data_IF_427893928092
#
_entry.id   IF_427893928092
#
_cell.length_a   1.000
_cell.length_b   1.000
_cell.length_c   1.000
_cell.angle_alpha   90.00
_cell.angle_beta   90.00
_cell.angle_gamma   90.00
#
_symmetry.space_group_name_H-M   'P 1'
#
loop_
_entity.id
_entity.type
_entity.pdbx_description
1 polymer ?
#
# COMPACT_ATOMS: atom_id res chain seq x y z
N UNK A 1 67.47 33.62 -71.01
CA UNK A 1 66.55 33.93 -70.27
C UNK A 1 65.98 33.25 -69.55
N UNK A 2 65.21 33.06 -68.67
CA UNK A 2 65.38 33.78 -66.97
C UNK A 2 65.01 32.50 -66.32
N UNK A 3 66.03 32.75 -64.97
CA UNK A 3 65.57 32.78 -63.58
C UNK A 3 64.12 32.04 -63.31
N UNK A 4 63.71 30.83 -62.54
CA UNK A 4 64.41 30.47 -60.79
C UNK A 4 63.58 29.85 -60.17
N UNK A 5 64.26 28.77 -59.39
CA UNK A 5 63.36 28.78 -57.79
C UNK A 5 62.59 27.49 -57.85
N UNK A 6 62.00 26.60 -56.92
CA UNK A 6 62.54 26.33 -55.78
C UNK A 6 62.13 24.90 -55.48
N UNK A 7 62.95 24.29 -54.45
CA UNK A 7 63.69 24.77 -52.31
C UNK A 7 64.48 23.86 -52.56
N UNK A 8 64.86 23.75 -51.26
CA UNK A 8 65.95 22.28 -50.83
C UNK A 8 65.84 22.04 -49.07
N UNK A 9 65.74 20.76 -48.95
CA UNK A 9 66.78 20.05 -47.82
C UNK A 9 66.25 20.44 -46.74
N UNK A 10 65.37 19.07 -46.00
CA UNK A 10 66.41 18.26 -44.70
C UNK A 10 67.31 19.48 -43.04
N UNK A 11 67.01 18.84 -42.08
CA UNK A 11 66.89 17.58 -41.52
C UNK A 11 66.48 17.43 -40.16
N UNK A 12 65.74 16.51 -39.51
CA UNK A 12 66.38 15.35 -38.55
C UNK A 12 66.65 16.53 -37.29
N UNK A 13 66.24 15.75 -35.85
CA UNK A 13 67.07 15.94 -34.41
C UNK A 13 66.52 16.63 -33.32
N UNK A 14 65.25 15.86 -32.27
CA UNK A 14 65.24 15.14 -31.23
C UNK A 14 65.69 16.81 -29.93
N UNK A 15 65.43 16.63 -28.88
CA UNK A 15 65.09 16.48 -27.77
C UNK A 15 64.96 17.71 -26.71
N UNK A 16 64.05 17.47 -25.70
CA UNK A 16 63.77 18.07 -24.28
C UNK A 16 64.52 19.58 -24.42
N UNK A 17 63.61 21.00 -23.83
CA UNK A 17 63.02 20.90 -22.13
C UNK A 17 62.77 22.01 -21.47
N UNK A 18 62.08 22.71 -20.81
CA UNK A 18 61.52 23.91 -20.03
C UNK A 18 61.12 25.22 -20.98
N UNK A 19 60.51 25.55 -20.82
CA UNK A 19 59.98 26.43 -19.50
C UNK A 19 58.43 26.97 -19.36
N UNK A 20 58.57 27.19 -17.74
CA UNK A 20 56.31 27.69 -17.17
C UNK A 20 56.05 29.28 -17.77
N UNK A 21 54.67 29.23 -18.32
CA UNK A 21 53.96 30.08 -17.63
C UNK A 21 52.23 29.74 -17.37
N UNK A 22 51.91 29.42 -16.77
CA UNK A 22 51.38 30.22 -15.47
C UNK A 22 49.71 30.55 -15.49
N UNK A 23 49.08 30.35 -15.07
CA UNK A 23 47.65 30.94 -14.64
C UNK A 23 47.01 29.90 -13.76
N UNK A 24 46.13 30.66 -13.09
CA UNK A 24 45.44 30.60 -11.45
C UNK A 24 44.39 29.46 -11.37
N UNK A 25 44.80 28.67 -10.19
CA UNK A 25 44.07 27.89 -9.38
C UNK A 25 42.63 28.93 -8.97
N UNK A 26 41.41 28.35 -9.61
CA UNK A 26 40.07 29.10 -9.15
C UNK A 26 38.91 28.48 -9.70
N UNK A 27 39.44 26.11 -9.20
CA UNK A 27 38.20 25.53 -9.53
C UNK A 27 37.20 25.30 -8.33
N UNK A 28 36.30 26.20 -8.33
CA UNK A 28 35.36 26.29 -7.85
C UNK A 28 34.16 25.00 -8.15
N UNK A 29 34.84 23.52 -7.31
CA UNK A 29 33.95 22.31 -7.58
C UNK A 29 33.05 22.48 -7.29
N UNK A 30 31.77 22.70 -7.55
CA UNK A 30 29.99 22.47 -7.75
C UNK A 30 30.16 21.05 -7.17
N UNK A 31 29.60 20.32 -6.60
CA UNK A 31 29.41 19.68 -5.70
C UNK A 31 27.84 19.01 -6.64
N UNK A 32 28.79 18.12 -7.82
CA UNK A 32 27.44 17.21 -8.72
C UNK A 32 27.03 16.33 -7.43
N UNK A 33 25.11 16.60 -7.62
CA UNK A 33 24.66 15.80 -6.55
C UNK A 33 24.90 14.59 -6.79
N UNK A 34 25.27 14.06 -5.55
CA UNK A 34 25.32 12.24 -5.83
C UNK A 34 23.54 11.63 -6.03
N UNK A 35 23.74 11.20 -6.57
CA UNK A 35 22.78 10.44 -7.12
C UNK A 35 21.88 9.68 -5.48
N UNK A 36 21.11 10.04 -5.31
CA UNK A 36 20.16 8.83 -4.08
C UNK A 36 21.13 7.78 -3.72
N UNK A 37 21.47 7.30 -2.45
CA UNK A 37 22.12 6.15 -2.33
C UNK A 37 21.18 5.12 -2.74
N UNK A 38 21.62 3.79 -2.94
CA UNK A 38 20.73 2.88 -3.47
C UNK A 38 19.62 2.45 -1.99
N UNK A 39 18.78 2.44 -1.95
CA UNK A 39 18.03 1.91 -0.35
C UNK A 39 18.01 0.58 -0.58
N UNK A 40 18.75 -0.11 0.52
CA UNK A 40 18.79 -1.73 0.33
C UNK A 40 17.09 -1.95 0.89
N UNK A 41 16.66 -2.90 -0.29
CA UNK A 41 15.53 -3.83 0.35
C UNK A 41 15.12 -4.28 1.20
N UNK A 42 16.02 -4.51 2.41
CA UNK A 42 16.18 -5.28 3.65
C UNK A 42 15.32 -4.48 4.51
N UNK A 43 14.20 -4.16 4.74
CA UNK A 43 12.86 -3.40 5.13
C UNK A 43 11.50 -3.47 4.47
N UNK A 44 10.84 -2.41 5.61
CA UNK A 44 9.37 -2.09 4.75
C UNK A 44 8.95 -0.54 4.34
N UNK A 45 8.35 0.14 3.56
CA UNK A 45 7.79 0.41 3.47
C UNK A 45 6.68 0.77 4.38
N UNK A 46 6.54 2.41 4.59
CA UNK A 46 5.00 2.74 5.42
C UNK A 46 4.35 3.72 4.41
N UNK A 47 2.94 2.90 3.65
CA UNK A 47 2.34 4.27 3.24
C UNK A 47 1.70 5.30 3.93
N UNK A 48 1.77 6.39 3.69
CA UNK A 48 1.19 7.40 4.95
C UNK A 48 -0.01 8.35 3.70
N UNK A 49 -1.00 7.88 4.43
CA UNK A 49 -2.36 8.95 4.13
C UNK A 49 -2.14 10.65 3.54
N UNK A 50 -1.86 11.20 4.57
CA UNK A 50 -2.01 12.67 4.85
C UNK A 50 -3.06 13.01 5.37
N UNK A 51 -3.51 13.81 4.88
CA UNK A 51 -4.88 14.80 5.38
C UNK A 51 -5.37 15.19 3.96
N UNK A 52 -6.61 14.54 4.19
CA UNK A 52 -7.79 14.97 2.91
C UNK A 52 -7.71 16.28 1.96
N UNK A 53 -7.56 16.64 1.23
CA UNK A 53 -6.85 18.21 0.72
C UNK A 53 -5.88 18.71 0.93
N UNK A 54 -5.15 18.13 1.57
CA UNK A 54 -3.68 18.75 2.40
C UNK A 54 -2.30 18.51 1.13
N UNK A 55 -2.65 17.25 0.23
CA UNK A 55 -2.02 16.93 -1.05
C UNK A 55 -0.44 16.50 0.01
N UNK A 56 -0.80 16.02 0.57
CA UNK A 56 -0.07 15.66 1.96
C UNK A 56 0.93 14.13 2.16
N UNK A 57 0.41 13.17 1.28
CA UNK A 57 0.56 11.79 1.61
C UNK A 57 2.22 11.63 1.05
N UNK A 58 2.72 10.41 1.56
CA UNK A 58 4.04 10.50 1.44
C UNK A 58 4.59 8.96 1.86
N UNK A 59 5.43 8.50 1.38
CA UNK A 59 5.90 6.78 1.40
C UNK A 59 7.56 6.93 2.23
N UNK A 60 7.17 6.84 3.57
CA UNK A 60 8.37 6.29 4.10
C UNK A 60 9.19 4.64 4.13
N UNK A 61 10.46 4.74 4.10
CA UNK A 61 11.22 3.83 4.87
C UNK A 61 11.54 3.09 5.96
N UNK A 62 11.48 1.91 6.12
CA UNK A 62 12.37 1.84 7.55
C UNK A 62 13.12 0.04 7.31
N UNK A 63 14.21 0.48 7.39
CA UNK A 63 15.83 -0.16 6.83
C UNK A 63 15.75 -1.19 8.51
N UNK A 64 15.78 -2.05 8.00
CA UNK A 64 15.89 -3.65 9.58
C UNK A 64 17.37 -3.45 9.82
N UNK A 65 18.53 -3.12 8.80
CA UNK A 65 19.78 -3.53 9.36
C UNK A 65 19.91 -2.11 10.20
N UNK A 66 20.34 -1.08 9.64
CA UNK A 66 20.31 0.60 10.13
C UNK A 66 19.70 0.34 11.30
N UNK A 67 18.28 0.12 10.96
CA UNK A 67 17.17 0.68 11.95
C UNK A 67 16.76 2.38 11.80
N UNK A 68 16.77 3.00 10.92
CA UNK A 68 16.39 4.16 10.16
C UNK A 68 15.56 4.20 9.60
N UNK A 69 14.66 5.20 9.77
CA UNK A 69 13.45 6.10 9.12
C UNK A 69 14.08 6.77 7.68
N UNK A 70 13.80 6.44 6.67
CA UNK A 70 14.05 7.68 5.58
C UNK A 70 12.54 8.55 5.37
N UNK A 71 12.07 9.30 5.59
CA UNK A 71 11.17 10.28 5.63
C UNK A 71 10.86 10.12 3.87
N UNK A 72 9.72 10.29 3.48
CA UNK A 72 9.08 10.70 2.31
C UNK A 72 10.47 10.27 1.11
N UNK A 73 10.52 9.02 0.81
CA UNK A 73 11.07 8.44 -0.25
C UNK A 73 11.13 8.84 -1.70
N UNK A 74 9.46 9.26 -1.95
CA UNK A 74 8.98 9.31 -3.04
C UNK A 74 9.20 10.58 -3.51
N UNK A 75 9.03 11.65 -2.73
CA UNK A 75 9.68 12.94 -2.36
C UNK A 75 10.88 13.04 -2.65
N UNK A 76 11.86 12.46 -2.20
CA UNK A 76 13.10 12.38 -2.80
C UNK A 76 14.02 11.86 -3.82
N UNK A 77 13.66 11.20 -4.44
CA UNK A 77 13.15 10.28 -5.99
C UNK A 77 12.81 10.91 -6.72
N UNK A 78 12.07 11.75 -6.60
CA UNK A 78 10.81 12.19 -7.88
C UNK A 78 10.99 13.48 -8.02
N UNK A 79 11.09 14.51 -6.72
CA UNK A 79 10.87 15.87 -6.70
C UNK A 79 9.71 16.58 -6.51
N UNK A 80 8.68 15.51 -6.22
CA UNK A 80 7.30 15.91 -6.01
C UNK A 80 6.58 14.98 -5.22
N UNK A 81 5.50 15.53 -4.46
CA UNK A 81 4.61 14.78 -3.28
C UNK A 81 3.85 13.62 -4.77
N UNK A 82 3.79 12.92 -3.48
CA UNK A 82 2.76 11.30 -3.84
C UNK A 82 1.53 11.96 -4.33
N UNK A 83 0.77 13.10 -3.40
CA UNK A 83 -0.61 13.14 -3.86
C UNK A 83 -1.35 13.99 -2.25
N UNK A 84 -2.70 13.92 -2.75
CA UNK A 84 -3.79 13.50 -1.86
C UNK A 84 -4.45 12.09 -1.67
N UNK A 85 -4.27 11.62 0.14
CA UNK A 85 -5.21 10.58 0.54
C UNK A 85 -4.89 9.53 -0.41
N UNK A 86 -3.77 9.15 -0.15
CA UNK A 86 -3.46 7.59 -0.71
C UNK A 86 -3.51 6.59 0.33
N UNK A 87 -4.25 5.39 -0.18
CA UNK A 87 -5.19 4.70 0.55
C UNK A 87 -4.42 3.08 0.40
N UNK A 88 -4.06 2.48 -0.61
CA UNK A 88 -3.15 1.49 -0.49
C UNK A 88 -1.98 1.13 -1.59
N UNK A 89 -1.01 0.60 -0.98
CA UNK A 89 -0.03 -0.15 -1.90
C UNK A 89 0.32 -1.31 -2.11
N UNK A 90 0.09 -1.65 -3.13
CA UNK A 90 0.77 -3.55 -3.55
C UNK A 90 2.16 -3.28 -4.29
N UNK A 91 2.85 -4.08 -3.85
CA UNK A 91 4.29 -4.68 -4.37
C UNK A 91 4.03 -5.94 -5.47
N UNK A 92 4.14 -5.70 -6.86
CA UNK A 92 4.13 -6.79 -7.96
C UNK A 92 5.05 -7.26 -8.66
N UNK A 93 5.60 -7.95 -8.58
CA UNK A 93 6.92 -8.14 -9.57
C UNK A 93 8.11 -6.54 -9.04
N UNK A 94 9.05 -6.32 -9.73
CA UNK A 94 9.87 -5.34 -9.81
C UNK A 94 9.08 -3.54 -9.74
N UNK A 95 8.04 -4.07 -9.30
CA UNK A 95 7.03 -2.59 -9.30
C UNK A 95 6.39 -2.40 -8.01
N UNK A 96 6.02 -1.24 -7.23
CA UNK A 96 4.77 -0.74 -6.37
C UNK A 96 3.88 -0.20 -6.74
N UNK A 97 2.46 -0.58 -7.01
CA UNK A 97 1.29 0.52 -7.21
C UNK A 97 0.83 0.88 -5.88
N UNK A 98 0.81 2.21 -6.11
CA UNK A 98 -0.21 3.20 -4.91
C UNK A 98 -1.42 3.89 -5.47
N UNK A 99 -2.53 3.41 -4.70
CA UNK A 99 -3.36 3.98 -5.06
C UNK A 99 -3.62 5.53 -4.59
N UNK A 100 -3.66 6.49 -4.86
CA UNK A 100 -3.76 8.27 -4.48
C UNK A 100 -5.01 8.48 -4.80
N UNK A 101 -6.29 8.28 -4.02
CA UNK A 101 -7.62 8.52 -4.46
C UNK A 101 -8.12 9.96 -4.80
N UNK A 102 -7.46 11.17 -3.86
CA UNK A 102 -8.20 12.26 -4.19
C UNK A 102 -7.49 12.80 -5.53
N UNK A 103 -6.27 12.51 -5.48
CA UNK A 103 -5.81 12.73 -6.63
C UNK A 103 -5.87 12.18 -7.91
N UNK A 104 -6.91 11.14 -7.48
CA UNK A 104 -7.29 10.50 -8.75
C UNK A 104 -6.41 9.77 -9.71
N UNK A 105 -5.18 9.35 -9.05
CA UNK A 105 -3.85 8.38 -9.77
C UNK A 105 -3.84 7.46 -9.17
N UNK A 106 -3.46 5.98 -9.67
CA UNK A 106 -2.37 5.27 -9.80
C UNK A 106 -1.59 5.35 -9.91
N UNK A 107 -0.21 5.93 -8.92
CA UNK A 107 1.51 5.95 -9.07
C UNK A 107 2.16 4.60 -9.39
N UNK A 108 2.68 4.38 -10.54
CA UNK A 108 3.58 2.89 -10.18
C UNK A 108 4.74 3.64 -10.22
N UNK A 109 6.14 2.53 -9.39
CA UNK A 109 7.41 3.14 -9.05
C UNK A 109 7.85 2.16 -9.66
N UNK A 110 9.24 1.93 -9.23
CA UNK A 110 9.95 0.66 -9.24
C UNK A 110 10.50 0.48 -7.51
N UNK A 111 10.56 -0.42 -6.91
CA UNK A 111 10.97 -0.85 -5.72
C UNK A 111 12.09 0.08 -5.16
N UNK A 112 12.31 1.07 -5.44
CA UNK A 112 13.18 2.35 -5.28
C UNK A 112 12.28 3.91 -4.77
N UNK A 113 11.08 3.58 -4.98
CA UNK A 113 10.26 4.88 -5.34
C UNK A 113 10.05 5.48 -6.36
N UNK A 114 10.85 5.44 -7.41
CA UNK A 114 11.15 6.01 -8.48
C UNK A 114 9.94 5.84 -9.40
N UNK A 115 9.01 6.84 -9.35
CA UNK A 115 7.94 7.17 -10.38
C UNK A 115 8.50 6.88 -12.08
N UNK A 116 7.49 5.20 -12.25
CA UNK A 116 7.76 4.66 -13.81
C UNK A 116 6.58 5.31 -14.56
N UNK A 117 5.44 5.18 -13.73
CA UNK A 117 4.24 5.95 -14.41
C UNK A 117 3.57 6.49 -13.47
N UNK A 118 2.71 7.22 -13.30
CA UNK A 118 1.46 7.53 -13.66
C UNK A 118 0.45 7.45 -14.09
N UNK A 119 -0.87 6.53 -13.99
CA UNK A 119 -2.13 6.25 -14.59
C UNK A 119 -3.23 6.99 -14.23
N UNK A 120 -3.63 7.98 -14.87
CA UNK A 120 -4.92 8.76 -14.85
C UNK A 120 -6.27 8.12 -15.84
N UNK A 121 -7.11 8.94 -15.43
CA UNK A 121 -8.16 8.68 -16.32
C UNK A 121 -8.78 9.94 -17.77
N UNK A 122 -9.01 9.28 -18.56
CA UNK A 122 -9.25 10.63 -19.95
C UNK A 122 -10.64 10.61 -19.63
N UNK A 123 -11.48 10.67 -18.58
CA UNK A 123 -12.63 10.37 -18.40
C UNK A 123 -13.13 10.68 -17.21
N UNK A 124 -13.72 9.93 -16.26
CA UNK A 124 -14.39 10.18 -15.19
C UNK A 124 -13.53 9.49 -14.18
N UNK A 125 -12.93 10.39 -13.14
CA UNK A 125 -12.15 10.23 -12.30
C UNK A 125 -12.01 8.82 -11.69
N UNK A 126 -10.94 8.28 -11.32
CA UNK A 126 -10.38 7.18 -10.98
C UNK A 126 -10.63 6.61 -9.87
N UNK A 127 -11.03 7.81 -8.66
CA UNK A 127 -10.63 7.61 -6.93
C UNK A 127 -10.33 6.22 -6.35
N UNK A 128 -8.89 5.31 -6.90
CA UNK A 128 -8.72 4.53 -6.66
C UNK A 128 -8.50 3.91 -4.97
N UNK A 129 -8.57 2.84 -4.70
CA UNK A 129 -9.61 2.68 -3.45
C UNK A 129 -8.02 1.79 -3.00
N UNK A 130 -8.25 -0.29 -2.94
CA UNK A 130 -7.41 -1.04 -2.99
C UNK A 130 -6.99 -2.11 -4.07
N UNK A 131 -5.89 -2.67 -3.93
CA UNK A 131 -5.69 -3.40 -4.85
C UNK A 131 -5.52 -4.66 -4.60
N UNK A 132 -5.73 -5.82 -5.43
CA UNK A 132 -5.00 -7.11 -5.42
C UNK A 132 -4.66 -7.37 -6.58
N UNK A 133 -4.12 -8.69 -6.95
CA UNK A 133 -3.49 -8.92 -7.70
C UNK A 133 -3.29 -10.63 -7.82
N UNK A 134 -3.54 -11.62 -9.39
CA UNK A 134 -3.71 -12.84 -9.62
C UNK A 134 -3.38 -12.61 -11.33
N UNK A 135 -2.58 -13.64 -11.71
CA UNK A 135 -2.20 -15.09 -13.09
C UNK A 135 -2.00 -13.65 -13.87
N UNK A 136 -0.75 -12.59 -13.50
CA UNK A 136 -0.41 -11.32 -14.11
C UNK A 136 -0.75 -10.54 -14.04
N UNK A 137 -1.81 -10.28 -13.29
CA UNK A 137 -2.61 -9.07 -13.60
C UNK A 137 -2.60 -8.15 -12.66
N UNK A 138 -2.67 -6.73 -12.11
CA UNK A 138 -3.36 -6.07 -10.80
C UNK A 138 -4.31 -5.68 -11.12
N UNK A 139 -5.00 -5.62 -10.04
CA UNK A 139 -6.80 -5.17 -9.99
C UNK A 139 -6.81 -3.91 -9.13
N UNK A 140 -7.17 -3.34 -9.32
CA UNK A 140 -7.93 -2.04 -8.47
C UNK A 140 -9.14 -1.60 -8.15
N UNK A 141 -9.80 -1.56 -6.92
CA UNK A 141 -10.77 -1.18 -6.86
C UNK A 141 -11.00 0.57 -7.21
N UNK A 142 -12.06 0.83 -8.15
CA UNK A 142 -12.25 2.36 -8.35
C UNK A 142 -13.87 2.82 -7.49
N UNK A 143 -13.29 4.13 -6.54
CA UNK A 143 -14.74 4.47 -5.28
C UNK A 143 -16.15 4.54 -6.35
N UNK A 144 -15.83 5.04 -7.73
CA UNK A 144 -17.17 4.87 -8.99
C UNK A 144 -17.76 3.55 -9.00
N UNK A 145 -17.71 2.79 -8.55
CA UNK A 145 -18.29 1.04 -8.02
C UNK A 145 -17.61 0.73 -9.30
N UNK A 146 -16.60 0.42 -9.74
CA UNK A 146 -15.75 -0.43 -10.84
C UNK A 146 -14.47 -0.87 -10.22
N UNK A 147 -14.02 -1.80 -10.42
CA UNK A 147 -12.86 -2.71 -10.50
C UNK A 147 -11.84 -2.52 -11.72
N UNK A 148 -11.20 -2.00 -11.81
CA UNK A 148 -10.18 -1.80 -12.67
C UNK A 148 -9.44 -3.02 -12.89
N UNK A 149 -8.71 -3.78 -14.29
CA UNK A 149 -7.36 -4.52 -14.49
C UNK A 149 -6.62 -3.71 -15.38
N UNK A 150 -5.45 -3.77 -14.58
CA UNK A 150 -4.22 -3.31 -15.18
C UNK A 150 -3.44 -4.76 -15.94
N UNK A 151 -3.13 -3.41 -16.83
CA UNK A 151 -1.63 -4.56 -17.78
C UNK A 151 -0.68 -3.90 -16.87
N UNK A 152 0.13 -4.87 -16.67
CA UNK A 152 1.37 -4.75 -15.84
C UNK A 152 3.07 -4.65 -16.41
N UNK A 153 2.50 -4.78 -17.81
CA UNK A 153 3.71 -3.85 -19.07
C UNK A 153 3.92 -2.86 -19.49
N UNK A 154 1.93 -2.72 -20.19
CA UNK A 154 1.93 -1.49 -20.70
C UNK A 154 1.83 -0.40 -19.75
N UNK A 155 1.58 -0.62 -18.27
CA UNK A 155 1.22 0.04 -17.25
C UNK A 155 -0.35 1.21 -17.22
N UNK A 156 -1.43 0.59 -18.00
CA UNK A 156 -2.90 1.07 -18.57
C UNK A 156 -3.57 0.62 -17.71
N UNK A 157 -4.86 0.87 -17.65
CA UNK A 157 -6.57 0.30 -17.81
C UNK A 157 -6.43 -0.59 -18.75
N UNK A 158 -6.64 -1.89 -18.68
CA UNK A 158 -7.02 -2.79 -19.84
C UNK A 158 -8.45 -2.90 -20.01
N UNK A 159 -9.43 -3.12 -18.87
CA UNK A 159 -10.75 -2.92 -19.15
C UNK A 159 -11.37 -2.68 -17.41
N UNK A 160 -12.37 -2.37 -17.34
CA UNK A 160 -13.43 -2.15 -15.84
C UNK A 160 -14.75 -3.11 -15.88
N UNK A 161 -14.77 -3.65 -14.48
CA UNK A 161 -16.18 -4.33 -14.56
C UNK A 161 -16.61 -3.06 -14.03
N UNK A 162 -17.95 -3.37 -13.67
CA UNK A 162 -19.15 -2.34 -12.79
C UNK A 162 -19.24 -3.51 -11.71
N UNK A 163 -19.17 -3.04 -10.32
CA UNK A 163 -19.23 -3.62 -8.94
C UNK A 163 -20.68 -2.99 -8.30
N UNK A 164 -20.69 -3.28 -7.16
CA UNK A 164 -21.87 -2.34 -6.22
C UNK A 164 -21.03 -0.93 -5.80
N UNK A 165 -21.51 -0.15 -5.28
CA UNK A 165 -21.01 1.12 -5.00
C UNK A 165 -19.99 1.25 -3.58
N UNK A 166 -19.05 2.38 -4.05
CA UNK A 166 -18.00 2.75 -3.41
C UNK A 166 -17.19 1.45 -3.14
N UNK A 167 -16.64 0.53 -3.47
CA UNK A 167 -16.07 -0.80 -3.86
C UNK A 167 -14.72 -0.25 -2.97
N UNK A 168 -14.32 -1.12 -1.80
CA UNK A 168 -13.46 -0.98 -1.07
C UNK A 168 -12.39 -1.95 -0.99
N UNK A 169 -11.88 -2.66 -0.25
CA UNK A 169 -10.95 -3.88 -0.08
C UNK A 169 -11.21 -5.00 -1.02
N UNK A 170 -10.25 -5.75 -1.61
CA UNK A 170 -10.94 -6.88 -2.24
C UNK A 170 -9.64 -8.45 -2.35
N UNK A 171 -10.59 -9.46 -1.96
CA UNK A 171 -9.87 -11.28 -1.60
C UNK A 171 -10.04 -11.81 -3.16
N UNK A 172 -9.07 -12.50 -3.44
CA UNK A 172 -9.68 -13.48 -4.78
C UNK A 172 -9.04 -14.98 -4.22
N UNK A 173 -10.15 -15.83 -3.99
CA UNK A 173 -10.45 -17.44 -3.48
C UNK A 173 -11.39 -17.90 -4.64
N UNK A 174 -10.48 -19.18 -5.33
CA UNK A 174 -11.27 -20.17 -5.92
C UNK A 174 -12.04 -18.69 -7.75
N UNK A 175 -10.84 -18.67 -8.07
CA UNK A 175 -10.49 -17.55 -9.73
C UNK A 175 -12.18 -16.70 -9.42
N UNK A 176 -12.58 -16.36 -8.61
CA UNK A 176 -12.96 -15.33 -7.64
C UNK A 176 -12.28 -14.46 -7.72
N UNK A 177 -12.81 -12.74 -7.20
CA UNK A 177 -12.61 -11.58 -7.02
C UNK A 177 -13.99 -11.00 -6.35
N UNK A 178 -13.48 -11.12 -4.74
CA UNK A 178 -14.51 -10.56 -3.99
C UNK A 178 -14.14 -9.30 -3.44
N UNK A 179 -15.47 -8.01 -4.11
CA UNK A 179 -15.17 -6.83 -3.72
C UNK A 179 -16.36 -6.26 -2.78
N UNK A 180 -15.44 -5.72 -1.58
CA UNK A 180 -16.60 -5.43 -0.67
C UNK A 180 -16.90 -3.72 -1.27
N UNK A 181 -18.27 -3.50 -0.98
CA UNK A 181 -18.97 -2.29 -1.53
C UNK A 181 -19.64 -1.84 -0.33
N UNK A 182 -18.99 -0.82 0.39
CA UNK A 182 -19.23 0.20 1.04
C UNK A 182 -20.74 1.09 1.38
N UNK A 183 -20.67 1.13 -0.02
CA UNK A 183 -21.75 2.59 -0.18
C UNK A 183 -21.05 3.97 0.78
N UNK A 184 -19.96 3.65 1.19
CA UNK A 184 -19.36 4.88 2.30
C UNK A 184 -19.75 6.43 2.03
N UNK A 185 -20.38 6.50 0.58
CA UNK A 185 -20.09 7.69 -0.01
C UNK A 185 -21.50 8.52 0.02
N UNK A 186 -22.65 7.39 0.37
CA UNK A 186 -23.82 7.60 0.28
C UNK A 186 -24.55 7.50 2.02
N UNK A 187 -23.44 7.77 3.08
CA UNK A 187 -23.95 7.52 4.63
C UNK A 187 -24.75 8.30 4.82
N UNK A 188 -24.78 9.26 4.54
CA UNK A 188 -25.30 10.34 5.05
C UNK A 188 -27.12 11.21 4.05
N UNK A 189 -27.08 10.20 3.36
CA UNK A 189 -28.11 10.46 1.76
C UNK A 189 -29.60 9.03 2.56
N UNK A 190 -30.75 9.45 2.05
CA UNK A 190 -31.37 8.61 2.34
C UNK A 190 -31.36 7.20 1.72
N UNK A 191 -29.93 6.65 0.98
CA UNK A 191 -29.53 5.22 0.41
C UNK A 191 -28.86 4.80 1.07
N UNK A 192 -28.20 5.47 2.12
CA UNK A 192 -27.17 4.87 3.33
C UNK A 192 -26.36 3.87 2.60
N UNK A 193 -25.54 3.03 3.66
CA UNK A 193 -24.64 2.28 3.36
C UNK A 193 -25.16 1.29 2.38
N UNK A 194 -24.02 0.64 1.57
CA UNK A 194 -23.86 -0.47 0.68
C UNK A 194 -23.99 -1.64 2.02
N UNK A 195 -24.52 -2.86 1.26
CA UNK A 195 -24.57 -4.41 2.28
C UNK A 195 -23.95 -5.72 1.26
N UNK A 196 -23.10 -5.40 0.66
CA UNK A 196 -23.45 -5.99 -0.60
C UNK A 196 -21.26 -6.44 -0.45
N UNK A 197 -21.18 -7.99 -0.90
CA UNK A 197 -19.82 -8.03 -1.51
C UNK A 197 -19.93 -8.65 -3.58
N UNK A 198 -19.89 -8.03 -3.83
CA UNK A 198 -19.46 -8.07 -5.39
C UNK A 198 -19.27 -9.26 -5.65
N UNK A 199 -19.24 -10.31 -6.53
CA UNK A 199 -18.52 -11.82 -7.36
C UNK A 199 -18.12 -11.35 -8.60
N UNK A 200 -16.41 -11.25 -8.79
CA UNK A 200 -15.99 -11.02 -10.26
C UNK A 200 -15.64 -12.06 -10.08
N UNK A 201 -16.18 -13.04 -11.51
CA UNK A 201 -14.83 -14.30 -12.21
C UNK A 201 -14.21 -13.28 -13.34
N UNK A 202 -13.14 -13.55 -12.10
CA UNK A 202 -11.51 -13.67 -13.19
C UNK A 202 -11.04 -13.86 -14.42
N UNK A 203 -11.40 -15.38 -14.91
CA UNK A 203 -11.70 -15.47 -16.44
C UNK A 203 -11.83 -14.72 -17.35
N UNK A 204 -13.40 -14.17 -17.04
CA UNK A 204 -14.28 -13.71 -17.79
C UNK A 204 -14.19 -12.17 -18.10
N UNK A 205 -13.81 -11.29 -16.77
CA UNK A 205 -14.00 -10.44 -15.57
C UNK A 205 -14.82 -9.60 -15.99
N UNK A 206 -16.12 -10.71 -15.15
CA UNK A 206 -17.56 -10.15 -15.30
C UNK A 206 -17.76 -10.39 -13.90
N UNK A 207 -19.03 -9.86 -13.30
CA UNK A 207 -19.87 -9.77 -12.06
C UNK A 207 -20.59 -10.61 -12.23
N UNK A 208 -20.85 -11.78 -11.45
CA UNK A 208 -21.38 -13.30 -11.64
C UNK A 208 -22.59 -12.76 -10.49
N UNK A 209 -22.15 -11.94 -9.17
CA UNK A 209 -24.18 -12.20 -8.49
C UNK A 209 -22.67 -11.15 -7.05
N UNK A 210 -23.89 -10.72 -6.60
CA UNK A 210 -23.61 -9.86 -5.24
C UNK A 210 -24.18 -10.71 -4.30
N UNK A 211 -23.20 -11.12 -3.51
CA UNK A 211 -23.11 -11.83 -1.81
C UNK A 211 -24.00 -10.28 -0.90
N UNK A 212 -25.28 -10.63 -0.20
CA UNK A 212 -25.59 -9.64 0.91
C UNK A 212 -24.86 -10.00 2.37
N UNK A 213 -24.64 -9.15 2.61
CA UNK A 213 -23.62 -9.19 4.29
C UNK A 213 -24.13 -8.16 4.78
N UNK A 214 -23.10 -8.31 6.30
CA UNK A 214 -23.53 -7.05 7.48
C UNK A 214 -23.36 -5.40 6.91
N UNK A 215 -23.91 -4.81 6.68
CA UNK A 215 -23.60 -2.97 6.15
C UNK A 215 -22.22 -2.52 6.77
N UNK A 216 -22.31 -1.88 5.30
CA UNK A 216 -21.12 -1.15 5.12
C UNK A 216 -19.54 -2.60 5.62
N UNK A 217 -19.39 -3.50 4.31
CA UNK A 217 -18.52 -4.29 3.76
C UNK A 217 -17.46 -3.13 3.57
N UNK A 218 -16.07 -3.34 4.30
CA UNK A 218 -14.67 -2.89 4.02
C UNK A 218 -13.44 -3.50 3.73
N UNK A 219 -13.19 -4.48 4.65
CA UNK A 219 -11.87 -5.29 4.77
C UNK A 219 -11.84 -6.64 4.15
N UNK A 220 -11.19 -7.10 3.33
CA UNK A 220 -11.06 -8.99 2.78
C UNK A 220 -10.03 -9.32 2.66
N UNK A 221 -10.12 -10.67 3.14
CA UNK A 221 -8.79 -11.45 3.19
C UNK A 221 -9.15 -12.78 2.79
N UNK A 222 -8.34 -13.34 1.65
CA UNK A 222 -9.01 -15.37 1.52
C UNK A 222 -7.66 -15.85 2.46
N UNK A 223 -8.01 -17.37 3.32
CA UNK A 223 -7.30 -18.17 3.10
C UNK A 223 -6.60 -18.91 2.67
N UNK A 224 -5.89 -19.83 2.72
CA UNK A 224 -5.25 -20.79 1.95
C UNK A 224 -6.20 -22.22 1.59
N UNK A 225 -7.89 -21.99 2.05
CA UNK A 225 -8.39 -23.20 1.78
C UNK A 225 -9.67 -22.59 0.86
N UNK A 226 -9.67 -21.05 0.86
CA UNK A 226 -10.48 -20.02 -0.19
C UNK A 226 -11.39 -20.05 0.60
N UNK A 227 -11.18 -20.03 1.79
CA UNK A 227 -12.69 -18.88 2.46
C UNK A 227 -11.98 -17.69 2.69
N UNK A 228 -13.30 -16.99 2.16
CA UNK A 228 -13.25 -15.24 2.65
C UNK A 228 -13.51 -14.78 3.42
N UNK A 229 -12.96 -14.17 4.75
CA UNK A 229 -12.98 -13.01 5.63
C UNK A 229 -12.87 -12.03 4.97
N UNK A 230 -14.38 -11.59 6.27
CA UNK A 230 -14.55 -9.87 5.76
C UNK A 230 -15.22 -8.96 7.50
N UNK A 231 -14.76 -7.90 7.24
CA UNK A 231 -15.23 -7.06 7.94
C UNK A 231 -16.19 -6.21 7.37
N UNK A 232 -17.31 -5.80 8.62
CA UNK A 232 -18.59 -5.08 7.84
C UNK A 232 -18.26 -4.29 8.43
N UNK A 233 -18.51 -2.82 9.17
CA UNK A 233 -18.16 -1.50 9.97
C UNK A 233 -19.40 -1.63 10.61
N UNK A 234 -20.36 -1.98 10.20
CA UNK A 234 -21.86 -1.66 10.76
C UNK A 234 -22.46 0.13 10.17
N UNK A 235 -23.07 0.18 11.03
CA UNK A 235 -23.66 2.04 11.10
C UNK A 235 -23.46 3.38 11.72
N UNK A 236 -22.36 2.57 12.76
CA UNK A 236 -21.98 3.42 13.92
C UNK A 236 -23.08 4.02 15.00
N UNK A 237 -23.50 3.07 15.09
CA UNK A 237 -25.08 3.12 16.00
C UNK A 237 -25.06 1.74 16.43
N UNK A 238 -26.35 1.22 16.13
CA UNK A 238 -27.09 0.04 16.96
C UNK A 238 -26.34 -1.28 15.77
N UNK A 239 -25.86 -1.31 14.90
CA UNK A 239 -24.54 -2.32 14.31
C UNK A 239 -23.63 -2.05 14.31
N UNK A 240 -22.84 -3.02 15.43
CA UNK A 240 -21.42 -3.25 15.51
C UNK A 240 -20.70 -3.49 14.46
N UNK A 241 -19.33 -3.39 14.36
CA UNK A 241 -18.32 -4.00 13.21
C UNK A 241 -18.98 -5.23 13.57
N UNK A 242 -18.86 -5.80 12.29
CA UNK A 242 -18.82 -7.59 12.68
C UNK A 242 -18.03 -8.25 11.60
N UNK A 243 -17.79 -9.20 12.54
CA UNK A 243 -16.35 -10.23 11.60
C UNK A 243 -17.57 -11.50 10.86
N UNK A 244 -17.21 -11.72 9.49
CA UNK A 244 -17.56 -12.76 8.98
C UNK A 244 -17.28 -13.43 8.26
N UNK A 245 -17.44 -14.91 7.26
CA UNK A 245 -16.64 -15.43 6.78
C UNK A 245 -17.63 -15.92 5.60
N UNK A 246 -16.96 -16.49 4.38
CA UNK A 246 -17.75 -16.07 3.14
C UNK A 246 -16.69 -17.73 2.80
N UNK A 247 -17.71 -18.65 2.31
CA UNK A 247 -17.43 -20.49 1.54
C UNK A 247 -17.34 -19.88 0.37
N UNK A 248 -15.83 -19.75 -0.03
CA UNK A 248 -15.82 -18.95 -1.70
C UNK A 248 -16.43 -20.51 -2.71
N UNK A 249 -16.81 -21.68 -2.15
CA UNK A 249 -17.24 -23.06 -3.00
C UNK A 249 -18.52 -22.52 -3.40
N UNK A 250 -19.39 -22.27 -2.32
CA UNK A 250 -20.98 -22.07 -2.37
C UNK A 250 -21.89 -20.51 -2.64
N UNK A 251 -20.45 -19.70 -1.97
CA UNK A 251 -21.43 -17.70 -1.91
C UNK A 251 -22.11 -17.93 -0.48
N UNK A 252 -21.95 -18.87 0.09
CA UNK A 252 -22.96 -18.32 1.33
C UNK A 252 -21.72 -17.75 2.49
N UNK A 253 -22.83 -16.80 3.23
CA UNK A 253 -22.32 -16.04 5.13
C UNK A 253 -22.23 -16.55 5.67
N UNK A 254 -21.30 -16.46 6.53
CA UNK A 254 -21.33 -16.86 8.00
C UNK A 254 -20.80 -15.56 8.99
N UNK A 255 -21.59 -15.39 9.84
CA UNK A 255 -21.24 -14.05 11.14
C UNK A 255 -20.62 -15.01 12.20
N UNK A 256 -19.13 -14.73 12.15
CA UNK A 256 -18.60 -15.39 13.66
C UNK A 256 -18.78 -14.80 14.44
N UNK A 257 -19.31 -15.07 15.84
CA UNK A 257 -19.91 -15.09 16.25
C UNK A 257 -19.22 -14.55 18.32
N UNK A 258 -17.38 -15.63 17.87
CA UNK A 258 -16.67 -15.45 19.05
C UNK A 258 -16.08 -14.20 18.94
N UNK A 259 -16.04 -13.19 18.40
CA UNK A 259 -15.29 -11.61 18.20
C UNK A 259 -16.00 -10.66 17.34
N UNK A 260 -16.23 -9.66 17.32
CA UNK A 260 -15.99 -8.49 16.52
C UNK A 260 -14.76 -7.86 15.92
N UNK A 261 -14.43 -7.19 14.75
CA UNK A 261 -13.18 -7.43 14.20
C UNK A 261 -13.56 -5.85 13.77
N UNK A 262 -12.79 -4.83 13.60
CA UNK A 262 -12.56 -3.63 12.80
C UNK A 262 -11.38 -3.27 11.94
N UNK A 263 -10.24 -4.07 11.93
CA UNK A 263 -8.85 -4.56 11.03
C UNK A 263 -8.48 -5.69 11.18
N UNK A 264 -8.15 -6.04 10.32
CA UNK A 264 -7.29 -7.81 10.17
C UNK A 264 -6.38 -7.92 9.30
N UNK A 265 -5.12 -8.15 9.51
CA UNK A 265 -4.36 -9.27 8.86
C UNK A 265 -3.99 -10.19 8.91
N UNK A 266 -3.03 -11.03 8.01
CA UNK A 266 -2.77 -12.44 7.95
C UNK A 266 -1.29 -12.61 7.82
N UNK A 267 -0.75 -13.47 8.91
CA UNK A 267 0.44 -13.97 8.81
C UNK A 267 -0.05 -15.53 8.06
N UNK A 268 0.19 -16.19 7.18
CA UNK A 268 -0.40 -17.58 6.84
C UNK A 268 -1.87 -17.64 7.05
N UNK A 269 -2.55 -18.41 7.33
CA UNK A 269 -3.85 -18.60 7.82
C UNK A 269 -3.96 -18.50 9.42
N UNK A 270 -3.34 -17.22 9.78
CA UNK A 270 -3.52 -17.05 11.40
C UNK A 270 -4.00 -15.72 10.56
N UNK A 271 -5.27 -15.22 11.23
CA UNK A 271 -5.48 -13.76 11.12
C UNK A 271 -5.51 -12.48 12.03
N UNK A 272 -4.59 -11.97 12.17
CA UNK A 272 -4.89 -10.87 13.52
C UNK A 272 -5.74 -9.84 13.29
N UNK A 273 -6.26 -9.30 14.59
CA UNK A 273 -6.99 -8.49 14.55
C UNK A 273 -7.37 -7.51 15.37
N UNK A 274 -7.65 -6.33 14.77
CA UNK A 274 -7.62 -5.28 15.67
C UNK A 274 -9.46 -4.79 15.67
N UNK A 275 -9.85 -5.12 17.45
CA UNK A 275 -11.17 -4.56 17.21
C UNK A 275 -11.32 -3.10 18.34
N UNK A 276 -11.72 -2.19 17.71
CA UNK A 276 -11.39 -0.78 18.33
C UNK A 276 -12.90 -0.32 17.88
N UNK A 277 -13.20 0.25 18.85
CA UNK A 277 -15.02 0.85 18.24
C UNK A 277 -15.34 1.83 19.87
N UNK A 278 -16.01 2.86 19.55
CA UNK A 278 -16.39 3.91 20.70
C UNK A 278 -17.35 3.76 21.07
N UNK A 279 -17.92 3.67 22.50
CA UNK A 279 -19.44 3.65 22.86
C UNK A 279 -20.02 4.89 22.67
N UNK A 280 -21.19 4.89 22.62
CA UNK A 280 -22.37 6.57 22.83
C UNK A 280 -21.42 7.46 23.89
N UNK A 281 -20.47 7.16 25.18
CA UNK A 281 -20.23 7.59 25.84
C UNK A 281 -18.77 8.20 25.32
N UNK A 282 -18.14 7.89 24.10
CA UNK A 282 -16.96 8.37 23.73
C UNK A 282 -15.88 7.10 24.53
N UNK A 283 -16.02 6.26 25.30
CA UNK A 283 -15.36 5.10 25.52
C UNK A 283 -14.89 4.19 24.82
N UNK A 284 -13.16 3.87 24.52
CA UNK A 284 -12.50 3.10 23.05
C UNK A 284 -12.68 2.09 23.55
N UNK A 285 -13.37 0.93 23.46
CA UNK A 285 -13.10 -0.48 23.24
C UNK A 285 -11.86 -0.91 22.51
N UNK A 286 -10.68 -1.68 23.09
CA UNK A 286 -9.71 -1.62 21.62
C UNK A 286 -9.29 -2.97 22.77
N UNK A 287 -9.43 -4.15 21.76
CA UNK A 287 -8.51 -5.54 21.52
C UNK A 287 -7.85 -6.30 20.92
N UNK A 288 -6.98 -7.35 20.60
CA UNK A 288 -5.79 -7.62 19.80
C UNK A 288 -6.00 -8.92 19.83
N UNK A 289 -7.02 -9.65 18.99
CA UNK A 289 -7.47 -11.04 18.76
C UNK A 289 -6.52 -11.81 18.06
N UNK A 290 -5.86 -13.14 17.99
CA UNK A 290 -5.60 -13.97 16.80
C UNK A 290 -6.59 -15.18 16.25
N UNK A 291 -7.17 -15.39 15.36
CA UNK A 291 -7.81 -16.57 15.14
C UNK A 291 -7.51 -16.98 14.32
N UNK A 292 -7.60 -18.76 14.32
CA UNK A 292 -6.77 -19.73 13.10
C UNK A 292 -8.11 -19.62 12.20
N UNK A 293 -7.63 -19.72 10.85
CA UNK A 293 -8.61 -19.60 9.84
C UNK A 293 -8.56 -21.02 9.08
N UNK A 294 -7.67 -21.94 9.61
CA UNK A 294 -7.92 -23.57 9.13
C UNK A 294 -8.88 -24.36 10.17
N UNK A 295 -9.37 -23.57 11.54
CA UNK A 295 -9.44 -24.35 12.47
C UNK A 295 -11.15 -23.53 13.13
N UNK A 296 -10.79 -22.75 12.21
CA UNK A 296 -12.13 -21.55 12.05
C UNK A 296 -12.88 -20.81 13.75
N UNK A 297 -11.79 -20.44 14.44
CA UNK A 297 -12.00 -20.58 15.84
C UNK A 297 -10.90 -18.92 16.61
N UNK A 298 -11.55 -18.39 17.36
CA UNK A 298 -10.41 -17.55 18.28
C UNK A 298 -9.35 -18.52 19.19
N UNK A 299 -8.13 -18.19 18.87
CA UNK A 299 -6.88 -18.96 19.40
C UNK A 299 -6.47 -17.92 20.07
N UNK A 300 -6.45 -17.06 20.58
CA UNK A 300 -6.10 -15.67 21.61
C UNK A 300 -6.92 -14.53 21.31
N UNK A 301 -7.45 -14.07 22.76
CA UNK A 301 -8.24 -12.71 22.71
C UNK A 301 -6.64 -11.93 23.15
N UNK A 302 -6.03 -11.53 23.12
CA UNK A 302 -4.31 -10.96 23.26
C UNK A 302 -3.59 -11.29 22.85
N UNK A 303 -3.02 -10.85 21.39
CA UNK A 303 -1.50 -11.25 20.99
C UNK A 303 -0.89 -10.19 21.24
N UNK A 304 -0.76 -9.12 21.68
CA UNK A 304 0.34 -8.61 22.58
C UNK A 304 0.95 -9.12 23.58
N UNK A 305 1.62 -9.79 23.46
CA UNK A 305 1.39 -10.77 25.10
C UNK A 305 2.75 -9.83 26.27
N UNK A 306 3.56 -8.61 25.78
CA UNK A 306 4.44 -7.64 26.86
C UNK A 306 4.04 -6.74 27.47
N UNK A 307 2.61 -6.76 27.02
CA UNK A 307 1.80 -5.72 27.67
C UNK A 307 2.51 -4.14 26.68
N UNK A 308 2.99 -3.94 25.52
CA UNK A 308 3.06 -2.76 24.62
C UNK A 308 1.45 -2.39 24.73
N UNK A 309 1.48 -0.63 24.54
CA UNK A 309 -0.01 -0.43 24.92
C UNK A 309 -0.44 0.60 24.03
N UNK A 310 -0.67 0.65 22.83
CA UNK A 310 -1.04 1.02 21.62
C UNK A 310 -2.62 1.92 22.17
N UNK A 311 -2.66 3.23 21.79
CA UNK A 311 -3.68 3.89 22.57
C UNK A 311 -4.57 4.52 21.17
N UNK A 312 -4.56 4.38 20.01
CA UNK A 312 -4.79 4.94 19.08
C UNK A 312 -5.00 4.39 17.79
N UNK A 313 -4.89 2.66 17.54
CA UNK A 313 -4.41 1.70 17.02
C UNK A 313 -5.37 1.86 15.18
N UNK A 314 -4.95 2.25 14.33
CA UNK A 314 -5.18 3.04 13.18
C UNK A 314 -5.26 1.73 11.76
N UNK A 315 -4.26 1.05 11.81
CA UNK A 315 -4.55 0.37 10.80
C UNK A 315 -4.09 -1.57 11.22
N UNK A 316 -3.67 -2.46 10.84
CA UNK A 316 -3.31 -3.55 10.91
C UNK A 316 -2.50 -3.89 9.90
N UNK A 317 -0.81 -4.17 9.41
CA UNK A 317 -0.37 -4.91 8.42
C UNK A 317 -0.14 -6.46 8.79
N UNK A 318 0.36 -7.21 8.30
CA UNK A 318 1.58 -8.27 8.38
C UNK A 318 2.23 -8.80 7.32
N UNK A 319 3.17 -9.35 7.51
CA UNK A 319 4.35 -9.95 6.60
C UNK A 319 4.49 -11.47 6.61
N UNK A 320 4.76 -12.34 5.82
CA UNK A 320 4.40 -13.17 5.93
C UNK A 320 5.95 -14.10 5.62
N UNK A 321 7.00 -13.49 4.74
CA UNK A 321 8.51 -14.06 4.82
C UNK A 321 8.84 -13.77 6.13
N UNK A 322 9.08 -12.86 6.52
CA UNK A 322 9.33 -12.50 8.19
C UNK A 322 8.48 -13.04 9.64
N UNK A 323 6.84 -12.95 8.85
CA UNK A 323 6.21 -13.41 10.10
C UNK A 323 5.66 -12.41 10.86
N UNK A 324 6.44 -10.81 10.53
CA UNK A 324 5.91 -10.09 11.44
C UNK A 324 4.45 -9.48 11.60
N UNK A 325 3.64 -9.09 12.43
CA UNK A 325 2.53 -8.21 12.47
C UNK A 325 2.93 -6.87 12.61
N UNK A 326 2.19 -6.00 11.79
CA UNK A 326 2.14 -4.53 12.09
C UNK A 326 0.65 -3.48 12.70
N UNK A 327 1.22 -3.21 13.69
CA UNK A 327 0.03 -1.94 14.27
C UNK A 327 0.54 -0.57 14.00
N UNK A 328 -0.02 0.40 13.18
CA UNK A 328 -0.03 1.39 13.13
C UNK A 328 -0.92 2.08 14.24
N UNK A 329 -0.63 3.56 14.34
CA UNK A 329 -1.10 4.26 15.46
C UNK A 329 -1.41 5.62 15.23
N UNK A 330 -2.59 6.16 14.55
CA UNK A 330 -2.88 7.67 14.27
C UNK A 330 -3.60 8.47 15.26
N UNK A 331 -3.30 9.59 15.16
CA UNK A 331 -4.50 10.95 16.19
C UNK A 331 -5.08 11.47 14.88
N UNK A 332 -4.56 11.57 13.94
CA UNK A 332 -5.03 11.93 12.72
C UNK A 332 -4.22 13.83 12.25
N UNK A 333 -3.10 14.00 13.37
CA UNK A 333 -3.05 15.44 13.35
C UNK A 333 -1.71 15.68 13.30
N UNK A 334 -0.92 14.46 14.03
CA UNK A 334 0.80 14.29 13.74
C UNK A 334 1.21 13.15 13.43
N UNK A 335 2.51 12.74 13.05
CA UNK A 335 3.01 11.74 12.50
C UNK A 335 2.46 10.44 13.71
N UNK A 336 2.19 9.41 12.57
CA UNK A 336 1.84 8.36 13.63
C UNK A 336 2.90 7.43 14.14
N UNK A 337 3.04 6.34 14.76
CA UNK A 337 3.91 4.91 14.85
C UNK A 337 3.04 3.98 14.59
N UNK A 338 4.19 2.94 14.02
CA UNK A 338 4.28 1.11 13.71
C UNK A 338 5.01 1.12 14.88
N UNK A 339 4.22 -0.37 15.34
CA UNK A 339 4.88 -0.98 15.97
C UNK A 339 4.42 -2.29 15.43
N UNK A 340 5.96 -3.64 15.44
CA UNK A 340 5.94 -4.71 14.84
C UNK A 340 6.06 -5.61 15.82
N UNK A 341 5.23 -6.37 15.79
CA UNK A 341 5.19 -7.80 17.00
C UNK A 341 5.92 -8.94 16.10
N UNK A 342 6.68 -9.95 16.70
CA UNK A 342 6.97 -10.99 16.74
C UNK A 342 5.57 -12.24 16.33
N UNK A 343 5.87 -13.32 15.83
CA UNK A 343 4.42 -14.28 16.28
C UNK A 343 4.13 -15.39 17.73
N UNK A 344 5.50 -14.74 18.41
CA UNK A 344 4.86 -14.70 20.12
C UNK A 344 4.20 -13.46 20.91
N UNK A 345 4.01 -12.25 19.85
CA UNK A 345 3.57 -11.08 20.32
C UNK A 345 4.50 -10.55 21.20
N UNK A 346 5.50 -10.41 20.78
CA UNK A 346 6.50 -9.21 21.54
C UNK A 346 6.81 -8.47 20.59
N UNK A 347 6.93 -7.28 20.94
CA UNK A 347 7.20 -5.80 20.09
C UNK A 347 9.00 -5.93 19.88
N UNK A 348 8.96 -6.13 18.71
CA UNK A 348 10.31 -6.09 18.00
C UNK A 348 11.34 -4.70 17.77
N UNK A 349 10.55 -4.00 17.31
CA UNK A 349 10.91 -1.95 17.10
C UNK A 349 9.64 -1.30 17.18
N UNK A 350 9.65 -0.26 17.30
CA UNK A 350 8.71 0.75 17.18
C UNK A 350 9.36 2.29 16.35
N UNK A 351 8.67 2.88 15.44
CA UNK A 351 9.38 3.82 14.66
C UNK A 351 8.57 4.48 14.44
N UNK A 352 8.69 5.98 15.04
CA UNK A 352 7.68 7.16 14.33
C UNK A 352 7.54 7.14 12.45
N UNK A 353 6.42 7.35 11.68
CA UNK A 353 6.00 7.48 10.49
C UNK A 353 5.92 8.94 9.74
N UNK A 354 4.89 8.60 9.03
CA UNK A 354 4.02 10.33 8.64
C UNK A 354 2.79 9.94 9.03
N UNK A 355 2.11 11.33 8.84
CA UNK A 355 1.11 11.56 9.06
C UNK A 355 -0.38 10.05 8.54
N UNK A 356 -0.84 9.54 9.14
CA UNK A 356 -1.69 8.88 8.87
C UNK A 356 -1.49 7.41 8.22
N UNK A 357 -0.36 6.56 9.43
CA UNK A 357 0.02 5.52 8.28
C UNK A 357 -0.93 4.35 8.02
N UNK A 358 -1.61 4.20 6.52
CA UNK A 358 -2.59 3.55 6.41
C UNK A 358 -2.20 2.31 5.42
N UNK A 359 -0.75 1.65 5.49
CA UNK A 359 -0.07 0.58 5.15
C UNK A 359 0.90 0.23 5.30
N UNK A 360 1.23 -0.99 6.02
CA UNK A 360 2.95 -1.44 5.70
C UNK A 360 3.08 -2.52 4.92
N UNK A 361 3.95 -2.44 4.55
CA UNK A 361 4.68 -3.49 3.40
C UNK A 361 6.43 -3.79 2.75
N UNK A 362 6.85 -5.18 2.70
CA UNK A 362 7.97 -5.18 2.99
C UNK A 362 8.48 -4.61 0.97
N UNK A 363 9.53 -4.20 1.18
CA UNK A 363 9.90 -3.27 0.38
C UNK A 363 11.13 -4.89 -0.50
N UNK A 364 11.54 -5.03 -0.38
CA UNK A 364 12.14 -6.50 -1.03
C UNK A 364 10.90 -7.37 -1.93
N UNK A 365 11.71 -8.42 -3.26
CA UNK A 365 10.87 -9.07 -3.33
C UNK A 365 10.51 -10.16 -2.75
N UNK A 366 9.26 -10.52 -3.17
CA UNK A 366 8.64 -11.96 -2.61
C UNK A 366 9.13 -12.90 -3.32
#
# INVERSE_FOLDING_TARGET
>A
MKKKNLLYVSALCACMSFSFIGCSDDDDKQEIPSLPEQISLNGVYVLNSGNKGNNNSSLSFYDFETKKVEADIFKKVNGRGLGDTANDILVYGSKAYIAVTNSNTIEVTDLQGKSLKQIVSDGDPLQPRFFSCYNGKVYVSLYGGYVARLDTTSLTIESKVKVGRNPEQMAIANNKLYVANSGGADFNTAVGYDKTVSVVDLPTFKEKTKIEVVTNPVNLLADSQGDVYLVSMGNYGDIPNTFQRIDSKTDEVTTITETNATEFAAVGDKLYIIYSQYDANWNQTISYLCYDAINEKVISTDFITDGTDIKKPYKIGADTPSNYVFVTESNYSTNGDVYTFNPAGKLQFKFEAGLNPIKVISAGNK
#
